data_IF_352089657701
#
_entry.id   IF_352089657701
#
_cell.length_a   1.000
_cell.length_b   1.000
_cell.length_c   1.000
_cell.angle_alpha   90.00
_cell.angle_beta   90.00
_cell.angle_gamma   90.00
#
_symmetry.space_group_name_H-M   'P 1'
#
loop_
_entity.id
_entity.type
_entity.pdbx_description
1 polymer ?
#
# COMPACT_ATOMS: atom_id res chain seq x y z
N UNK A 1 -20.79 -6.61 -13.57
CA UNK A 1 -19.70 -6.84 -12.82
C UNK A 1 -19.93 -5.78 -11.82
N UNK A 2 -20.99 -6.37 -10.36
CA UNK A 2 -20.87 -5.93 -9.37
C UNK A 2 -19.74 -5.35 -8.84
N UNK A 3 -19.92 -4.42 -8.76
CA UNK A 3 -18.42 -3.31 -7.65
C UNK A 3 -17.99 -4.28 -6.51
N UNK A 4 -17.31 -4.32 -5.77
CA UNK A 4 -17.36 -4.36 -4.26
C UNK A 4 -16.82 -2.67 -3.83
N UNK A 5 -17.75 -1.93 -4.18
CA UNK A 5 -17.47 -0.28 -4.11
C UNK A 5 -17.35 0.41 -2.66
N UNK A 6 -18.19 -0.50 -2.11
CA UNK A 6 -18.75 0.40 -0.86
C UNK A 6 -18.04 0.18 0.68
N UNK A 7 -17.06 -0.94 0.70
CA UNK A 7 -16.02 -1.31 1.96
C UNK A 7 -15.30 -0.11 2.60
N UNK A 8 -15.09 0.86 3.37
CA UNK A 8 -14.34 1.59 3.67
C UNK A 8 -14.06 0.71 5.13
N UNK A 9 -12.41 0.76 4.87
CA UNK A 9 -11.77 0.36 6.26
C UNK A 9 -11.15 1.18 7.28
N UNK A 10 -10.51 0.93 8.60
CA UNK A 10 -10.45 2.07 9.21
C UNK A 10 -9.06 2.49 8.98
N UNK A 11 -8.58 3.67 9.35
CA UNK A 11 -7.47 4.51 8.41
C UNK A 11 -6.07 4.28 9.51
N UNK A 12 -6.28 3.53 10.79
CA UNK A 12 -5.36 3.29 11.58
C UNK A 12 -4.60 2.11 11.41
N UNK A 13 -5.22 1.36 10.91
CA UNK A 13 -4.57 -0.34 10.54
C UNK A 13 -4.13 -0.74 8.79
N UNK A 14 -3.21 -0.86 8.59
CA UNK A 14 -2.84 -1.79 7.66
C UNK A 14 -3.47 -3.11 7.30
N UNK A 15 -4.07 -3.32 8.17
CA UNK A 15 -3.87 -5.00 8.04
C UNK A 15 -5.69 -5.05 8.67
N UNK A 16 -6.34 -5.31 8.11
CA UNK A 16 -7.82 -5.90 8.92
C UNK A 16 -8.19 -7.76 8.91
N UNK A 17 -8.08 -8.53 10.06
CA UNK A 17 -8.51 -9.47 10.10
C UNK A 17 -9.71 -10.13 10.27
N UNK A 18 -10.69 -10.93 9.56
CA UNK A 18 -11.79 -11.08 9.91
C UNK A 18 -12.30 -11.85 10.89
N UNK A 19 -12.60 -11.50 11.85
CA UNK A 19 -12.67 -12.69 12.82
C UNK A 19 -13.80 -13.90 13.16
N UNK A 20 -14.95 -13.07 12.26
CA UNK A 20 -15.98 -14.42 11.84
C UNK A 20 -15.31 -16.05 11.09
N UNK A 21 -13.63 -15.58 10.12
CA UNK A 21 -13.78 -16.37 9.23
C UNK A 21 -11.69 -16.29 9.84
N UNK A 22 -11.17 -16.50 10.38
CA UNK A 22 -9.47 -16.82 10.62
C UNK A 22 -9.14 -16.81 9.84
N UNK A 23 -9.52 -18.11 8.80
CA UNK A 23 -8.81 -18.60 7.74
C UNK A 23 -9.26 -17.89 6.60
N UNK A 24 -9.22 -16.70 6.39
CA UNK A 24 -9.84 -15.42 5.28
C UNK A 24 -8.17 -15.31 5.37
N UNK A 25 -7.64 -14.50 4.61
CA UNK A 25 -6.55 -13.55 4.01
C UNK A 25 -6.93 -12.24 4.60
N UNK A 26 -5.58 -11.72 5.46
CA UNK A 26 -6.01 -10.41 5.73
C UNK A 26 -6.54 -9.42 4.72
N UNK A 27 -7.29 -8.21 4.84
CA UNK A 27 -7.39 -7.11 4.03
C UNK A 27 -6.61 -5.90 4.36
N UNK A 28 -6.09 -5.86 3.16
CA UNK A 28 -4.82 -4.81 3.29
C UNK A 28 -5.82 -3.45 2.65
N UNK A 29 -6.10 -2.14 3.18
CA UNK A 29 -7.09 -1.31 2.61
C UNK A 29 -5.71 -0.44 2.40
N UNK A 30 -5.97 0.59 1.29
CA UNK A 30 -5.27 1.46 0.70
C UNK A 30 -5.13 2.91 1.73
N UNK A 31 -3.93 2.66 1.91
CA UNK A 31 -4.10 4.11 2.80
C UNK A 31 -4.10 5.88 2.72
N UNK A 32 -5.02 5.92 1.32
CA UNK A 32 -6.06 6.78 0.63
C UNK A 32 -7.04 7.06 0.59
N UNK A 33 -7.40 5.78 -0.45
CA UNK A 33 -8.48 5.70 0.26
C UNK A 33 -9.92 4.57 0.80
N UNK A 34 -9.03 4.20 1.66
CA UNK A 34 -9.31 3.15 2.74
C UNK A 34 -10.26 2.14 1.89
N UNK A 35 -10.39 1.91 0.80
CA UNK A 35 -10.76 0.64 0.19
C UNK A 35 -9.78 -0.65 0.09
N UNK A 36 -10.20 -1.59 -0.04
CA UNK A 36 -9.47 -3.07 0.04
C UNK A 36 -8.25 -2.94 -1.26
N UNK A 37 -7.16 -3.51 -1.05
CA UNK A 37 -6.43 -3.37 -2.22
C UNK A 37 -5.97 -5.00 -2.34
N UNK A 38 -6.21 -5.34 -3.93
CA UNK A 38 -6.46 -6.92 -4.32
C UNK A 38 -5.32 -7.14 -5.06
N UNK A 39 -5.03 -8.41 -5.09
CA UNK A 39 -3.91 -8.78 -5.99
C UNK A 39 -3.46 -8.26 -6.73
N UNK A 40 -4.74 -8.13 -7.85
CA UNK A 40 -4.33 -7.98 -9.50
C UNK A 40 -5.10 -6.18 -8.90
N UNK A 41 -4.84 -5.52 -8.27
CA UNK A 41 -4.63 -4.61 -8.46
C UNK A 41 -3.09 -3.57 -8.58
N UNK A 42 -2.84 -2.57 -9.61
CA UNK A 42 -1.59 -2.28 -9.32
C UNK A 42 -1.27 -1.13 -8.19
N UNK A 43 -0.74 -1.75 -7.03
CA UNK A 43 -0.60 -1.15 -5.94
C UNK A 43 0.93 -1.15 -5.29
N UNK A 44 1.08 -0.67 -4.32
CA UNK A 44 2.33 -0.30 -3.96
C UNK A 44 2.73 0.00 -2.74
N UNK A 45 3.78 -1.04 -1.74
CA UNK A 45 3.67 -0.73 0.14
C UNK A 45 4.56 0.51 0.28
N UNK A 46 4.05 1.05 1.07
CA UNK A 46 4.95 2.01 1.71
C UNK A 46 6.27 1.22 2.63
N UNK A 47 6.96 0.24 2.77
CA UNK A 47 7.84 -0.40 3.45
C UNK A 47 8.45 0.09 4.37
N UNK A 48 9.35 1.15 3.58
CA UNK A 48 9.71 2.35 4.59
C UNK A 48 9.49 3.18 5.52
N UNK A 49 8.22 2.94 5.87
CA UNK A 49 6.99 4.32 6.67
C UNK A 49 6.52 3.27 7.68
N UNK A 50 4.90 3.58 6.59
CA UNK A 50 3.79 3.04 7.51
C UNK A 50 2.93 1.67 7.40
N UNK A 51 3.74 0.78 6.42
CA UNK A 51 3.14 -0.59 5.94
C UNK A 51 2.20 -0.67 5.22
N UNK A 52 1.40 0.56 5.20
CA UNK A 52 0.05 0.44 4.28
C UNK A 52 0.47 0.54 2.57
N UNK A 53 -0.55 -0.49 1.81
CA UNK A 53 -0.41 -0.67 0.68
C UNK A 53 -1.54 0.86 -0.09
N UNK A 54 -0.97 1.03 -1.37
CA UNK A 54 -1.65 2.07 -1.97
C UNK A 54 -1.72 1.59 -3.32
N UNK A 55 -2.87 2.33 -3.67
CA UNK A 55 -3.61 1.86 -5.41
C UNK A 55 -2.50 2.93 -6.00
N UNK A 56 -1.91 2.74 -6.88
CA UNK A 56 -1.16 3.51 -7.97
C UNK A 56 -2.03 4.84 -8.08
N UNK A 57 -3.24 4.75 -8.45
CA UNK A 57 -3.82 5.49 -8.87
C UNK A 57 -3.86 6.79 -7.76
N UNK A 58 -4.21 5.95 -6.71
CA UNK A 58 -4.21 7.03 -5.34
C UNK A 58 -3.12 7.55 -4.73
N UNK A 59 -2.43 7.45 -5.30
CA UNK A 59 -0.30 7.97 -4.72
C UNK A 59 -0.46 9.07 -5.81
N UNK A 60 -1.05 9.15 -7.25
CA UNK A 60 -0.09 9.77 -8.35
C UNK A 60 0.41 9.39 -9.20
N UNK A 61 1.35 8.03 -8.64
CA UNK A 61 2.27 7.56 -9.77
C UNK A 61 1.95 6.95 -10.59
N UNK A 62 2.76 7.64 -11.90
CA UNK A 62 2.57 7.20 -13.25
C UNK A 62 2.94 5.71 -13.55
N UNK A 63 2.54 5.15 -14.55
CA UNK A 63 2.37 4.01 -15.04
C UNK A 63 3.95 3.49 -15.04
N UNK A 64 4.58 4.21 -16.02
CA UNK A 64 6.19 4.13 -16.02
C UNK A 64 6.81 4.19 -14.76
N UNK A 65 6.70 5.02 -13.67
CA UNK A 65 7.44 5.50 -12.51
C UNK A 65 6.71 4.15 -12.22
N UNK A 66 5.40 3.72 -11.51
CA UNK A 66 5.82 2.19 -11.20
C UNK A 66 5.89 1.17 -11.74
N UNK A 67 6.20 1.08 -13.34
CA UNK A 67 7.01 -0.31 -13.57
C UNK A 67 8.35 -0.51 -13.18
N UNK A 68 8.82 0.57 -13.36
CA UNK A 68 10.44 1.08 -13.13
C UNK A 68 10.27 0.73 -11.55
N UNK A 69 9.89 1.03 -10.87
CA UNK A 69 9.77 0.86 -9.32
C UNK A 69 9.61 -0.47 -8.24
N UNK A 70 8.77 -1.49 -9.31
CA UNK A 70 8.56 -2.81 -8.90
C UNK A 70 9.00 -4.00 -9.29
N UNK A 71 10.29 -3.15 -10.59
CA UNK A 71 11.11 -4.01 -11.17
C UNK A 71 12.57 -4.01 -10.91
N UNK A 72 12.79 -3.36 -9.98
CA UNK A 72 14.11 -2.34 -9.27
C UNK A 72 14.00 -3.28 -8.12
N UNK A 73 14.35 -4.61 -7.66
CA UNK A 73 14.59 -5.06 -6.17
C UNK A 73 15.15 -4.14 -4.74
N UNK A 74 16.15 -2.85 -5.42
CA UNK A 74 16.98 -2.02 -4.64
C UNK A 74 16.37 -0.78 -4.27
N UNK A 75 15.26 -0.42 -5.36
CA UNK A 75 13.98 0.15 -4.62
C UNK A 75 13.28 -0.20 -4.01
N UNK A 76 12.66 0.83 -3.00
CA UNK A 76 11.73 1.25 -2.08
C UNK A 76 10.74 2.47 -2.23
N UNK A 77 9.30 2.22 -2.46
CA UNK A 77 8.87 3.46 -2.55
C UNK A 77 7.82 3.74 -0.83
N UNK A 78 8.11 5.32 -1.02
CA UNK A 78 7.97 5.66 0.58
C UNK A 78 6.22 6.59 0.52
N UNK A 79 5.36 6.85 0.96
CA UNK A 79 4.20 7.90 0.45
C UNK A 79 4.70 9.20 1.56
N UNK A 80 3.95 10.27 1.10
CA UNK A 80 4.31 11.67 1.19
C UNK A 80 3.73 12.06 3.03
N UNK A 81 3.12 11.55 3.57
CA UNK A 81 2.55 11.32 5.13
C UNK A 81 4.07 10.70 6.33
N UNK A 82 4.60 9.60 5.13
CA UNK A 82 6.05 9.48 5.91
C UNK A 82 6.87 9.85 5.67
N UNK A 83 7.18 10.48 4.26
CA UNK A 83 8.40 11.36 3.58
C UNK A 83 8.17 12.41 4.71
N UNK A 84 7.33 12.98 4.83
CA UNK A 84 6.99 14.47 5.45
C UNK A 84 7.20 14.13 6.84
N UNK A 85 6.78 12.88 7.89
CA UNK A 85 6.85 12.86 9.39
C UNK A 85 7.59 12.03 9.70
N UNK A 86 8.67 11.35 8.63
CA UNK A 86 9.35 10.34 9.53
C UNK A 86 10.67 10.48 9.06
N UNK A 87 11.65 10.06 10.16
CA UNK A 87 13.05 10.48 9.37
C UNK A 87 13.85 9.62 8.47
N UNK A 88 13.00 8.77 7.07
CA UNK A 88 13.22 7.94 6.60
C UNK A 88 14.26 8.17 5.65
N UNK A 89 15.65 7.73 5.42
CA UNK A 89 17.11 7.66 4.79
C UNK A 89 16.64 7.21 3.51
N UNK A 90 17.24 7.94 2.57
CA UNK A 90 17.36 8.17 0.77
C UNK A 90 17.60 6.77 0.56
N UNK A 91 18.79 6.70 1.39
CA UNK A 91 19.96 4.92 0.64
C UNK A 91 19.60 4.27 2.10
N UNK A 92 20.09 2.94 1.80
CA UNK A 92 19.40 2.13 2.67
C UNK A 92 20.26 0.77 1.96
N UNK A 93 21.37 0.14 2.57
CA UNK A 93 22.12 -1.15 2.80
C UNK A 93 21.37 -1.99 3.22
N UNK A 94 21.02 -3.17 1.88
CA UNK A 94 19.90 -4.16 2.46
C UNK A 94 21.25 -5.29 2.90
N UNK A 95 21.33 -5.97 3.57
CA UNK A 95 22.04 -7.38 4.22
C UNK A 95 22.13 -8.17 3.20
#
# INVERSE_FOLDING_TARGET
>A
MPVSAGKVYPADQPMVFNAQNPNAPPIYPCGVCHKEVHDNDQAILCESGCNFWFHRGCTGLTEAAFQMLTAEVYAEWVCDKCLQSKNIPLVKFKP
#
